data_IF_071252057381
#
_entry.id   IF_071252057381
#
_cell.length_a   1.000
_cell.length_b   1.000
_cell.length_c   1.000
_cell.angle_alpha   90.00
_cell.angle_beta   90.00
_cell.angle_gamma   90.00
#
_symmetry.space_group_name_H-M   'P 1'
#
loop_
_entity.id
_entity.type
_entity.pdbx_description
1 polymer ?
#
# COMPACT_ATOMS: atom_id res chain seq x y z
N UNK A 1 -40.96 -34.24 -49.72
CA UNK A 1 -40.53 -33.29 -49.40
C UNK A 1 -41.22 -32.92 -47.83
N UNK A 2 -39.85 -33.12 -46.82
CA UNK A 2 -39.50 -32.02 -46.34
C UNK A 2 -40.00 -30.75 -45.99
N UNK A 3 -40.29 -30.50 -44.42
CA UNK A 3 -38.73 -29.99 -43.76
C UNK A 3 -39.63 -30.92 -42.02
N UNK A 4 -38.77 -30.93 -41.21
CA UNK A 4 -38.93 -31.07 -39.57
C UNK A 4 -38.37 -29.88 -39.25
N UNK A 5 -38.36 -28.81 -38.96
CA UNK A 5 -38.17 -27.68 -38.33
C UNK A 5 -37.61 -27.92 -36.75
N UNK A 6 -36.16 -28.29 -36.81
CA UNK A 6 -35.89 -28.36 -35.29
C UNK A 6 -34.89 -26.56 -35.03
N UNK A 7 -35.66 -26.04 -34.05
CA UNK A 7 -35.42 -24.85 -33.71
C UNK A 7 -34.42 -25.07 -32.54
N UNK A 8 -32.98 -24.72 -33.05
CA UNK A 8 -32.20 -24.74 -31.86
C UNK A 8 -31.98 -23.67 -31.46
N UNK A 9 -32.33 -23.30 -30.26
CA UNK A 9 -32.07 -21.98 -29.74
C UNK A 9 -30.98 -22.42 -28.99
N UNK A 10 -29.87 -21.67 -29.50
CA UNK A 10 -28.05 -21.26 -28.63
C UNK A 10 -28.48 -20.60 -27.63
N UNK A 11 -28.65 -21.14 -25.97
CA UNK A 11 -28.36 -20.35 -25.20
C UNK A 11 -26.53 -20.07 -25.32
N UNK A 12 -27.04 -18.13 -25.89
CA UNK A 12 -25.15 -17.61 -25.73
C UNK A 12 -25.29 -17.00 -23.94
N UNK A 13 -24.75 -18.32 -23.39
CA UNK A 13 -23.91 -18.16 -22.25
C UNK A 13 -22.62 -16.89 -22.35
N UNK A 14 -23.29 -15.35 -22.41
CA UNK A 14 -22.31 -14.05 -22.13
C UNK A 14 -21.53 -14.35 -20.60
N UNK A 15 -20.36 -15.30 -20.92
CA UNK A 15 -19.42 -15.30 -19.81
C UNK A 15 -19.05 -13.57 -19.46
N UNK A 16 -19.61 -13.49 -18.43
CA UNK A 16 -19.52 -12.05 -17.61
C UNK A 16 -18.31 -12.63 -16.86
N UNK A 17 -17.20 -12.42 -17.56
CA UNK A 17 -15.79 -12.32 -16.99
C UNK A 17 -15.69 -10.73 -16.13
N UNK A 18 -16.47 -10.71 -15.01
CA UNK A 18 -16.84 -10.26 -14.18
C UNK A 18 -15.07 -10.13 -13.70
N UNK A 19 -13.53 -9.59 -13.78
CA UNK A 19 -12.30 -10.04 -12.70
C UNK A 19 -12.96 -9.33 -11.60
N UNK A 20 -13.08 -10.21 -10.51
CA UNK A 20 -13.32 -9.52 -9.32
C UNK A 20 -12.04 -8.65 -8.97
N UNK A 21 -11.93 -7.78 -9.24
CA UNK A 21 -11.12 -6.41 -8.91
C UNK A 21 -11.05 -6.05 -7.52
N UNK A 22 -10.24 -6.66 -6.66
CA UNK A 22 -10.02 -7.04 -5.39
C UNK A 22 -9.69 -5.10 -5.19
N UNK A 23 -10.80 -5.00 -4.33
CA UNK A 23 -10.76 -3.38 -4.16
C UNK A 23 -8.97 -2.90 -3.69
N UNK A 24 -8.67 -3.33 -3.33
CA UNK A 24 -7.97 -3.27 -2.92
C UNK A 24 -6.12 -3.56 -3.15
N UNK A 25 -5.10 -3.39 -3.32
CA UNK A 25 -4.01 -3.31 -4.10
C UNK A 25 -2.86 -2.91 -3.07
N UNK A 26 -2.03 -3.45 -2.96
CA UNK A 26 -0.42 -3.14 -2.40
C UNK A 26 0.54 -2.32 -3.29
N UNK A 27 0.47 -1.08 -3.39
CA UNK A 27 1.61 -0.15 -4.54
C UNK A 27 2.06 0.97 -3.70
N UNK A 28 3.54 0.68 -4.14
CA UNK A 28 4.22 1.56 -3.73
C UNK A 28 4.75 3.12 -4.78
N UNK A 29 4.23 3.53 -5.61
CA UNK A 29 3.88 4.47 -6.38
C UNK A 29 2.69 4.67 -7.39
N UNK A 30 2.15 5.65 -7.57
CA UNK A 30 1.27 6.22 -8.30
C UNK A 30 1.54 7.19 -9.16
N UNK A 31 0.93 6.83 -10.62
CA UNK A 31 0.92 8.23 -11.60
C UNK A 31 -0.13 9.08 -11.16
N UNK A 32 -0.99 10.67 -11.79
CA UNK A 32 -1.18 11.55 -11.98
C UNK A 32 -2.91 10.86 -12.17
N UNK A 33 -3.18 9.92 -12.55
CA UNK A 33 -4.28 9.21 -12.39
C UNK A 33 -4.82 8.23 -11.49
N UNK A 34 -4.15 8.07 -10.54
CA UNK A 34 -4.18 7.07 -8.86
C UNK A 34 -3.52 5.81 -10.11
N UNK A 35 -3.46 5.58 -10.99
CA UNK A 35 -3.07 4.29 -11.47
C UNK A 35 -1.53 3.31 -11.02
N UNK A 36 -1.23 2.51 -10.26
CA UNK A 36 -0.25 2.03 -9.37
C UNK A 36 0.79 1.40 -10.69
N UNK A 37 1.94 1.81 -9.99
CA UNK A 37 2.89 1.89 -11.40
C UNK A 37 4.34 1.43 -10.78
N UNK A 38 3.87 0.80 -9.27
CA UNK A 38 5.07 -0.26 -8.41
C UNK A 38 4.05 -0.97 -7.85
N UNK A 39 3.33 -1.98 -8.59
CA UNK A 39 2.45 -3.26 -7.81
C UNK A 39 3.61 -3.62 -7.06
N UNK A 40 2.70 -3.82 -5.58
CA UNK A 40 3.30 -4.85 -4.22
C UNK A 40 2.23 -6.24 -4.04
N UNK A 41 3.32 -7.10 -3.55
CA UNK A 41 2.53 -7.85 -2.88
C UNK A 41 2.85 -7.91 -1.13
N UNK A 42 1.60 -9.41 -0.52
CA UNK A 42 2.28 -9.60 0.96
C UNK A 42 3.40 -9.31 1.11
N UNK A 43 4.22 -10.13 0.26
CA UNK A 43 5.88 -10.79 1.07
C UNK A 43 6.74 -9.84 0.13
N UNK A 44 7.40 -8.64 0.04
CA UNK A 44 8.27 -8.19 -0.78
C UNK A 44 9.96 -8.40 0.03
N UNK A 45 10.42 -7.92 -1.37
CA UNK A 45 12.22 -8.16 -0.82
C UNK A 45 12.12 -6.77 -1.71
N UNK A 46 12.64 -5.22 -1.06
CA UNK A 46 13.13 -4.28 -1.14
C UNK A 46 14.62 -4.03 -1.52
N UNK A 47 15.35 -3.71 -2.62
CA UNK A 47 17.10 -4.00 -3.03
C UNK A 47 17.44 -2.46 -2.66
N UNK A 48 18.24 -1.74 -1.98
CA UNK A 48 18.43 -0.79 -0.94
C UNK A 48 19.99 -0.49 -1.63
N UNK A 49 20.28 0.61 -2.61
CA UNK A 49 21.26 1.16 -3.04
C UNK A 49 22.44 1.38 -1.36
N UNK A 50 23.43 0.20 -1.49
CA UNK A 50 24.48 0.98 -0.50
C UNK A 50 25.28 1.91 -0.47
N UNK A 51 25.49 2.10 -2.09
CA UNK A 51 26.21 2.96 -2.15
C UNK A 51 26.23 4.35 -1.67
N UNK A 52 24.86 4.72 -1.62
CA UNK A 52 24.11 5.68 -1.46
C UNK A 52 24.01 5.81 0.41
N UNK A 53 24.15 4.61 1.28
CA UNK A 53 24.54 4.52 2.59
C UNK A 53 26.20 5.03 2.89
N UNK A 54 26.32 6.19 3.19
CA UNK A 54 27.89 6.85 3.31
C UNK A 54 28.52 6.80 4.43
N UNK A 55 27.61 6.53 5.57
CA UNK A 55 27.64 7.15 7.24
C UNK A 55 28.59 5.90 7.93
N UNK A 56 29.92 6.94 8.52
CA UNK A 56 30.72 5.52 9.52
C UNK A 56 29.95 5.36 10.65
N UNK A 57 29.46 4.28 10.80
CA UNK A 57 28.96 3.67 11.85
C UNK A 57 27.71 4.26 12.05
N UNK A 58 26.90 3.96 11.09
CA UNK A 58 25.42 4.51 11.37
C UNK A 58 24.33 3.80 12.55
N UNK A 59 23.38 5.15 12.61
CA UNK A 59 22.55 4.94 14.20
C UNK A 59 21.27 4.05 12.97
N UNK A 60 20.32 3.76 13.95
CA UNK A 60 18.67 3.25 13.64
C UNK A 60 18.31 4.97 12.93
N UNK A 61 18.64 5.86 13.70
CA UNK A 61 18.09 6.96 13.13
C UNK A 61 18.63 7.56 11.91
N UNK A 62 19.75 7.14 11.53
CA UNK A 62 20.41 7.25 10.45
C UNK A 62 20.04 6.67 9.22
N UNK A 63 19.61 5.34 9.66
CA UNK A 63 18.72 4.64 8.38
C UNK A 63 17.50 4.93 8.50
N UNK A 64 16.85 5.18 9.15
CA UNK A 64 15.49 5.43 8.70
C UNK A 64 15.46 7.26 7.87
N UNK A 65 16.29 7.85 8.18
CA UNK A 65 16.81 9.09 7.50
C UNK A 65 16.88 8.52 5.98
N UNK A 66 18.16 8.11 5.79
CA UNK A 66 18.66 7.22 4.59
C UNK A 66 17.06 6.81 3.62
N UNK A 67 16.37 6.04 4.30
CA UNK A 67 15.20 5.43 3.79
C UNK A 67 14.14 6.76 3.30
N UNK A 68 14.13 7.85 4.16
CA UNK A 68 12.67 8.95 4.39
C UNK A 68 13.55 9.59 3.00
N UNK A 69 14.73 10.17 3.00
CA UNK A 69 15.30 10.98 2.16
C UNK A 69 15.76 10.64 0.75
N UNK A 70 16.73 9.27 1.04
CA UNK A 70 17.18 9.06 -0.27
C UNK A 70 16.87 7.65 -0.93
N UNK A 71 16.40 6.85 -0.01
CA UNK A 71 15.42 5.43 -0.73
C UNK A 71 14.70 5.39 -1.31
N UNK A 72 13.88 6.44 -0.64
CA UNK A 72 12.03 6.86 -0.85
C UNK A 72 11.31 5.90 -0.60
N UNK A 73 11.31 4.86 0.01
CA UNK A 73 10.57 3.60 0.34
C UNK A 73 9.22 4.05 0.88
N UNK A 74 8.08 4.18 0.28
CA UNK A 74 6.80 4.90 0.12
C UNK A 74 5.53 3.66 0.17
N UNK A 75 5.79 2.66 1.40
CA UNK A 75 4.62 1.49 1.43
C UNK A 75 3.05 1.95 1.50
N UNK A 76 2.41 1.72 0.22
CA UNK A 76 0.97 2.58 -0.17
C UNK A 76 0.15 1.81 -0.43
N UNK A 77 -1.10 1.81 -0.74
CA UNK A 77 -1.82 0.98 -1.86
C UNK A 77 -3.51 1.93 -2.37
N UNK A 78 -3.90 1.01 -3.14
CA UNK A 78 -4.66 1.70 -3.98
C UNK A 78 -5.96 0.83 -3.97
N UNK A 79 -6.94 1.64 -3.55
CA UNK A 79 -8.61 0.71 -3.31
C UNK A 79 -9.18 1.83 -4.15
N UNK A 80 -9.89 0.49 -4.88
CA UNK A 80 -10.86 1.01 -5.98
C UNK A 80 -12.48 1.02 -5.12
N UNK A 81 -13.57 2.17 -5.12
CA UNK A 81 -14.49 1.89 -4.57
C UNK A 81 -15.44 1.51 -5.87
N UNK A 82 -16.51 1.35 -4.94
CA UNK A 82 -17.67 0.43 -5.75
C UNK A 82 -18.95 1.30 -6.83
N UNK A 83 -18.62 2.70 -6.38
CA UNK A 83 -19.17 3.85 -7.32
C UNK A 83 -18.57 5.14 -6.56
N UNK A 84 -18.78 6.07 -7.65
CA UNK A 84 -17.87 7.39 -7.17
C UNK A 84 -18.59 7.91 -6.09
N UNK A 85 -17.25 7.96 -4.88
CA UNK A 85 -17.21 8.09 -3.86
C UNK A 85 -18.31 7.73 -2.62
N UNK A 86 -18.47 6.45 -3.03
CA UNK A 86 -19.59 5.44 -2.55
C UNK A 86 -21.08 6.51 -2.24
N UNK A 87 -21.05 7.27 -3.06
CA UNK A 87 -22.25 7.54 -2.84
C UNK A 87 -22.89 9.01 -2.58
N UNK A 88 -21.26 9.49 -1.95
CA UNK A 88 -21.46 11.02 -0.90
C UNK A 88 -20.79 11.88 -1.93
N UNK A 89 -20.46 13.20 -1.61
CA UNK A 89 -19.93 14.41 -2.41
C UNK A 89 -18.44 13.99 -1.69
N UNK A 90 -17.44 14.45 -2.76
CA UNK A 90 -16.44 14.54 -2.90
C UNK A 90 -15.82 14.82 -1.50
N UNK A 91 -16.09 15.85 -0.64
CA UNK A 91 -15.81 16.44 1.06
C UNK A 91 -16.32 15.91 1.75
N UNK A 92 -17.40 15.07 1.55
CA UNK A 92 -18.20 14.32 3.01
C UNK A 92 -17.22 12.92 2.62
N UNK A 93 -16.82 12.47 1.74
CA UNK A 93 -16.00 10.95 1.73
C UNK A 93 -14.59 11.50 2.31
N UNK A 94 -13.75 12.98 1.94
CA UNK A 94 -12.24 12.38 2.49
C UNK A 94 -12.57 13.10 3.85
N UNK A 95 -13.58 13.75 4.27
CA UNK A 95 -14.28 14.35 5.78
C UNK A 95 -14.16 12.67 6.87
N UNK A 96 -14.48 11.56 6.22
CA UNK A 96 -14.69 10.39 7.16
C UNK A 96 -13.54 8.91 6.78
N UNK A 97 -12.93 9.53 5.61
CA UNK A 97 -11.61 8.76 5.44
C UNK A 97 -10.95 8.68 6.30
N UNK A 98 -10.28 7.75 6.82
CA UNK A 98 -9.17 7.51 7.56
C UNK A 98 -7.83 6.76 7.09
N UNK A 99 -6.86 6.34 7.27
CA UNK A 99 -6.12 5.19 7.08
C UNK A 99 -4.71 5.39 7.76
N UNK A 100 -4.23 4.10 8.16
CA UNK A 100 -3.34 4.19 9.29
C UNK A 100 -2.36 3.00 8.37
N UNK A 101 -1.06 3.21 8.90
CA UNK A 101 0.07 2.47 8.83
C UNK A 101 0.83 1.96 9.76
N UNK A 102 1.03 0.85 10.30
CA UNK A 102 1.62 0.37 11.61
C UNK A 102 2.68 -0.50 11.47
N UNK A 103 3.36 -0.51 12.46
CA UNK A 103 4.58 -1.37 12.46
C UNK A 103 5.15 -1.18 14.10
N UNK A 104 5.10 -2.56 14.41
CA UNK A 104 5.55 -2.54 15.44
C UNK A 104 4.44 -2.05 16.89
N UNK A 105 4.96 -0.79 17.70
CA UNK A 105 4.09 -0.18 18.52
C UNK A 105 3.55 0.95 17.75
N UNK A 106 4.34 1.41 16.69
CA UNK A 106 4.06 2.70 16.06
C UNK A 106 2.38 2.61 15.09
N UNK A 107 1.69 3.51 15.29
CA UNK A 107 0.72 3.53 14.66
C UNK A 107 0.55 5.35 13.87
N UNK A 108 0.88 5.39 12.42
CA UNK A 108 0.79 6.64 12.01
C UNK A 108 -0.24 6.78 10.78
N UNK A 109 -0.81 8.18 10.88
CA UNK A 109 -1.75 7.95 9.49
C UNK A 109 -0.93 8.34 8.57
N UNK A 110 -1.50 7.67 7.44
CA UNK A 110 -0.97 7.63 6.04
C UNK A 110 -0.80 9.06 6.01
N UNK A 111 0.61 9.26 5.33
CA UNK A 111 0.91 10.63 5.31
C UNK A 111 0.57 11.35 3.84
N UNK A 112 0.71 10.82 2.43
CA UNK A 112 0.21 11.11 1.55
C UNK A 112 -1.66 10.22 1.07
N UNK A 113 -2.45 11.10 0.49
CA UNK A 113 -3.41 10.79 -0.03
C UNK A 113 -3.79 11.69 -1.26
N UNK A 114 -4.00 10.67 -1.88
CA UNK A 114 -4.84 11.15 -3.42
C UNK A 114 -6.43 10.78 -3.97
N UNK A 115 -7.07 11.56 -3.91
CA UNK A 115 -8.52 10.72 -4.25
C UNK A 115 -8.89 11.07 -5.44
N UNK A 116 -9.70 10.49 -6.00
CA UNK A 116 -10.71 10.06 -7.92
C UNK A 116 -12.03 9.59 -7.18
N UNK A 117 -12.89 10.26 -8.02
CA UNK A 117 -14.16 9.89 -8.12
C UNK A 117 -14.32 8.38 -7.32
N UNK A 118 -13.46 6.83 -8.35
CA UNK A 118 -13.77 6.01 -7.83
C UNK A 118 -12.52 4.84 -7.28
N UNK A 119 -11.70 5.43 -7.07
CA UNK A 119 -10.16 5.40 -6.60
C UNK A 119 -9.73 6.39 -5.43
N UNK A 120 -9.03 5.70 -3.99
CA UNK A 120 -8.44 6.48 -3.25
C UNK A 120 -6.75 5.62 -3.20
N UNK A 121 -5.90 6.61 -3.24
CA UNK A 121 -4.30 6.15 -2.99
C UNK A 121 -3.87 6.53 -1.57
N UNK A 122 -2.75 6.09 -0.95
CA UNK A 122 -2.52 6.42 0.18
C UNK A 122 -1.63 5.51 0.25
N UNK A 123 -0.30 6.62 0.80
CA UNK A 123 1.27 5.72 1.23
C UNK A 123 1.64 6.39 2.51
N UNK A 124 2.66 6.18 3.20
CA UNK A 124 3.33 6.40 4.01
C UNK A 124 5.04 6.51 4.00
N UNK A 125 5.91 6.91 4.40
CA UNK A 125 7.07 6.90 4.42
C UNK A 125 7.87 5.74 5.39
N UNK A 126 8.40 4.79 4.69
CA UNK A 126 9.03 3.70 5.35
C UNK A 126 9.78 4.20 7.00
N UNK A 127 10.29 5.13 6.30
CA UNK A 127 11.58 5.60 7.64
C UNK A 127 10.79 6.60 8.47
N UNK A 128 9.62 7.16 8.49
CA UNK A 128 9.54 7.87 9.47
C UNK A 128 8.79 7.22 10.24
N UNK A 129 8.15 6.14 9.75
CA UNK A 129 7.27 4.98 10.33
C UNK A 129 8.51 4.11 11.16
N UNK A 130 9.22 3.97 10.92
CA UNK A 130 10.53 3.06 11.20
C UNK A 130 11.29 3.97 12.43
N UNK A 131 11.35 5.12 12.06
CA UNK A 131 12.17 5.96 13.47
C UNK A 131 11.20 6.27 14.68
N UNK A 132 9.93 6.25 14.11
CA UNK A 132 9.22 6.46 15.56
C UNK A 132 9.06 5.30 16.18
N UNK A 133 9.07 3.77 15.69
CA UNK A 133 9.08 2.58 16.51
C UNK A 133 10.77 2.67 16.89
N UNK A 134 12.01 3.20 16.50
CA UNK A 134 13.04 2.91 16.82
C UNK A 134 13.27 3.47 18.70
N UNK A 135 12.71 4.88 18.60
CA UNK A 135 12.48 5.69 19.47
C UNK A 135 11.61 5.37 20.33
N UNK A 136 10.56 4.63 20.09
CA UNK A 136 9.56 3.92 21.29
C UNK A 136 10.58 3.17 22.13
N UNK A 137 11.45 2.25 21.54
CA UNK A 137 11.94 1.00 21.96
C UNK A 137 13.49 1.66 22.41
N UNK A 138 14.03 2.59 22.01
CA UNK A 138 15.11 3.52 22.81
C UNK A 138 16.36 3.37 22.22
N UNK A 139 16.22 2.87 20.87
CA UNK A 139 17.42 2.23 19.81
C UNK A 139 18.09 2.93 19.04
N UNK A 140 17.26 4.62 18.75
CA UNK A 140 17.57 5.34 17.56
C UNK A 140 19.13 5.44 17.49
N UNK A 141 19.52 5.71 18.38
CA UNK A 141 20.87 6.15 18.86
C UNK A 141 21.79 4.85 18.54
N UNK A 142 21.62 3.83 18.32
CA UNK A 142 22.39 3.02 18.63
C UNK A 142 23.04 2.32 17.25
N UNK A 143 24.13 1.56 17.33
CA UNK A 143 24.76 1.49 16.55
C UNK A 143 23.98 0.57 14.87
N UNK A 144 24.07 0.88 14.27
CA UNK A 144 23.27 -0.30 13.29
C UNK A 144 23.19 -0.85 11.95
N UNK A 145 22.87 -2.25 11.56
CA UNK A 145 23.58 -3.02 10.90
C UNK A 145 22.11 -3.67 10.17
N UNK A 146 21.85 -3.59 8.56
CA UNK A 146 20.75 -4.39 7.69
C UNK A 146 20.22 -4.90 8.50
N UNK A 147 20.37 -6.22 8.61
CA UNK A 147 20.71 -7.84 9.13
C UNK A 147 20.05 -8.05 10.43
N UNK A 148 19.78 -6.95 10.90
CA UNK A 148 19.37 -6.90 12.87
C UNK A 148 17.58 -6.69 12.64
N UNK A 149 17.96 -5.37 11.66
CA UNK A 149 16.20 -5.30 11.44
C UNK A 149 15.09 -6.35 11.09
N UNK A 150 15.33 -6.93 10.20
CA UNK A 150 14.75 -8.38 10.03
C UNK A 150 13.39 -8.32 9.12
N UNK A 151 12.69 -8.84 8.94
CA UNK A 151 11.50 -8.47 8.03
C UNK A 151 10.25 -7.56 8.84
N UNK A 152 9.85 -6.58 8.10
CA UNK A 152 8.96 -5.59 8.76
C UNK A 152 7.99 -5.96 8.49
N UNK A 153 6.74 -6.25 9.30
CA UNK A 153 5.45 -6.29 9.08
C UNK A 153 4.91 -5.38 9.02
N UNK A 154 4.27 -4.75 8.49
CA UNK A 154 3.27 -3.79 7.93
C UNK A 154 1.44 -4.05 8.35
N UNK A 155 0.92 -3.32 8.80
CA UNK A 155 -0.38 -3.48 8.56
C UNK A 155 -1.17 -2.06 8.46
N UNK A 156 -1.69 -2.32 7.94
CA UNK A 156 -2.41 -1.14 6.85
C UNK A 156 -4.10 -0.85 7.25
N UNK A 157 -4.68 -0.19 8.27
CA UNK A 157 -5.94 -0.12 8.68
C UNK A 157 -6.58 1.04 7.75
N UNK A 158 -7.73 0.92 7.62
CA UNK A 158 -8.59 1.51 6.18
C UNK A 158 -10.23 1.97 6.80
N UNK A 159 -10.49 2.90 7.04
CA UNK A 159 -12.14 3.14 7.12
C UNK A 159 -12.09 4.18 5.57
N UNK A 160 -12.98 3.48 4.73
CA UNK A 160 -13.70 3.87 3.54
C UNK A 160 -14.88 3.84 4.10
N UNK A 161 -15.71 5.35 3.60
CA UNK A 161 -16.99 5.86 4.13
C UNK A 161 -17.86 4.55 2.93
N UNK A 162 -18.65 4.22 3.36
CA UNK A 162 -19.50 2.82 2.78
C UNK A 162 -18.98 1.33 2.83
N UNK A 163 -17.92 0.88 3.22
CA UNK A 163 -17.09 0.01 3.50
C UNK A 163 -16.57 -0.54 4.32
N UNK A 164 -16.91 -1.87 4.49
CA UNK A 164 -16.27 -2.23 5.86
C UNK A 164 -14.88 -1.73 6.09
N UNK A 165 -14.28 -1.78 7.30
CA UNK A 165 -12.98 -1.61 7.38
C UNK A 165 -12.14 -2.44 7.05
N UNK A 166 -10.81 -1.90 6.33
CA UNK A 166 -10.42 -2.96 5.75
C UNK A 166 -8.84 -2.93 6.71
N UNK A 167 -8.19 -4.18 6.49
CA UNK A 167 -6.98 -4.88 7.39
C UNK A 167 -6.83 -5.41 6.42
N UNK A 168 -5.28 -5.01 6.04
CA UNK A 168 -4.21 -5.59 5.31
C UNK A 168 -2.80 -6.12 5.69
N UNK A 169 -2.06 -6.87 5.73
CA UNK A 169 -0.64 -7.17 6.15
C UNK A 169 0.30 -7.17 5.09
N UNK A 170 1.57 -6.57 4.75
CA UNK A 170 2.18 -7.24 3.80
C UNK A 170 3.65 -6.56 5.10
N UNK A 171 4.87 -7.96 4.14
CA UNK A 171 6.19 -7.99 4.82
C UNK A 171 6.77 -7.79 3.89
N UNK A 172 7.82 -6.58 4.69
CA UNK A 172 9.33 -5.95 3.53
C UNK A 172 10.08 -6.88 4.00
N UNK A 173 11.55 -7.19 3.11
CA UNK A 173 12.54 -7.55 3.45
C UNK A 173 13.25 -6.71 3.17
N UNK A 174 13.82 -5.90 4.05
CA UNK A 174 14.52 -5.11 3.20
C UNK A 174 16.51 -5.85 2.91
N UNK A 175 17.29 -5.41 1.47
CA UNK A 175 18.47 -6.16 1.58
C UNK A 175 19.23 -5.18 1.22
N UNK A 176 20.42 -4.85 1.02
CA UNK A 176 21.74 -4.33 0.23
C UNK A 176 21.38 -5.06 -1.36
N UNK A 177 21.38 -3.90 -2.43
CA UNK A 177 21.73 -4.51 -3.30
C UNK A 177 23.23 -4.59 -3.88
#
# INVERSE_FOLDING_TARGET
MIVLFFINSILLLSDCNGSERTPFQFCDNFNDANDCTEPKTENDIVYLDQTKFKKENPSFEDFGNFLYFTARETPGFRLVLFRSWNGLSSEEFRSKYNAYLLYGNSKERMEGNSFKPNIVVSFHYLGALLKEEFRHLGIDHKPFQLEALGPITLTYLVEAPGMDPIVKKRTIQLKWK
#
